data_IF_845955033189
#
_entry.id   IF_845955033189
#
_cell.length_a   1.000
_cell.length_b   1.000
_cell.length_c   1.000
_cell.angle_alpha   90.00
_cell.angle_beta   90.00
_cell.angle_gamma   90.00
#
_symmetry.space_group_name_H-M   'P 1'
#
loop_
_entity.id
_entity.type
_entity.pdbx_description
1 polymer ?
#
# COMPACT_ATOMS: atom_id res chain seq x y z
N UNK A 1 31.51 17.44 13.74
CA UNK A 1 30.45 16.66 13.55
C UNK A 1 29.50 16.12 14.05
N UNK A 2 28.95 16.68 15.17
CA UNK A 2 27.80 16.19 16.01
C UNK A 2 26.85 15.38 15.23
N UNK A 3 27.04 14.15 15.21
CA UNK A 3 25.61 13.53 14.75
C UNK A 3 24.43 13.47 15.80
N UNK A 4 23.63 14.46 14.43
CA UNK A 4 22.47 14.83 15.52
C UNK A 4 21.75 13.52 15.64
N UNK A 5 21.94 12.76 16.88
CA UNK A 5 21.22 11.56 17.17
C UNK A 5 19.70 11.85 17.37
N UNK A 6 19.30 13.08 17.78
CA UNK A 6 17.33 13.10 17.49
C UNK A 6 17.07 13.25 16.33
N UNK A 7 18.02 13.58 15.12
CA UNK A 7 17.53 13.43 13.82
C UNK A 7 17.46 12.15 13.37
N UNK A 8 18.25 11.14 13.50
CA UNK A 8 18.23 9.63 13.52
C UNK A 8 17.24 8.99 14.32
N UNK A 9 17.00 9.43 15.68
CA UNK A 9 16.15 8.86 16.59
C UNK A 9 14.55 9.04 15.59
N UNK A 10 14.42 10.14 15.71
CA UNK A 10 13.04 10.69 15.24
C UNK A 10 12.97 10.41 13.59
N UNK A 11 13.92 9.58 12.72
CA UNK A 11 13.89 9.13 11.78
C UNK A 11 13.13 7.47 11.66
N UNK A 12 14.36 7.41 12.89
CA UNK A 12 13.79 5.88 13.03
C UNK A 12 12.64 5.47 14.04
N UNK A 13 12.32 5.85 14.89
CA UNK A 13 10.71 5.92 15.58
C UNK A 13 9.58 6.53 14.43
N UNK A 14 9.44 7.20 13.50
CA UNK A 14 8.93 7.28 12.55
C UNK A 14 8.73 5.92 11.72
N UNK A 15 9.83 5.68 11.58
CA UNK A 15 9.77 3.96 10.62
C UNK A 15 9.54 3.56 11.29
N UNK A 16 9.59 2.89 12.90
CA UNK A 16 8.94 1.88 13.77
C UNK A 16 7.41 2.02 13.98
N UNK A 17 6.75 3.44 13.68
CA UNK A 17 5.57 3.07 14.00
C UNK A 17 4.26 3.39 12.45
N UNK A 18 5.40 3.61 11.62
CA UNK A 18 4.38 3.05 9.93
C UNK A 18 4.64 2.20 10.13
N UNK A 19 5.34 0.99 10.35
CA UNK A 19 5.63 -0.37 9.92
C UNK A 19 4.57 -1.23 10.94
N UNK A 20 4.21 -1.01 12.33
CA UNK A 20 3.77 -1.47 13.19
C UNK A 20 2.03 -0.88 11.97
N UNK A 21 1.86 0.45 12.20
CA UNK A 21 0.46 0.88 11.43
C UNK A 21 0.46 -0.51 10.35
N UNK A 22 1.26 -0.34 9.54
CA UNK A 22 1.57 -1.03 8.46
C UNK A 22 0.90 -2.66 8.55
N UNK A 23 1.59 -2.88 9.31
CA UNK A 23 1.40 -4.51 10.47
C UNK A 23 -0.23 -4.50 11.13
N UNK A 24 -0.50 -3.89 11.47
CA UNK A 24 -1.89 -3.80 12.26
C UNK A 24 -2.81 -3.44 11.01
N UNK A 25 -2.49 -2.51 10.18
CA UNK A 25 -3.42 -2.62 8.69
C UNK A 25 -3.61 -3.89 8.15
N UNK A 26 -2.46 -4.59 7.82
CA UNK A 26 -2.41 -6.09 6.96
C UNK A 26 -3.39 -6.73 7.95
N UNK A 27 -3.24 -6.80 9.17
CA UNK A 27 -3.65 -7.67 10.44
C UNK A 27 -5.69 -7.60 9.88
N UNK A 28 -5.76 -6.45 10.13
CA UNK A 28 -6.93 -6.19 10.80
C UNK A 28 -7.58 -6.58 8.79
N UNK A 29 -6.90 -6.10 7.74
CA UNK A 29 -7.70 -6.31 6.54
C UNK A 29 -7.96 -7.96 6.30
N UNK A 30 -6.68 -8.75 6.88
CA UNK A 30 -6.96 -10.20 6.57
C UNK A 30 -8.05 -11.25 7.31
N UNK A 31 -8.19 -10.02 8.50
CA UNK A 31 -9.17 -10.36 9.91
C UNK A 31 -10.70 -10.64 9.21
N UNK A 32 -10.57 -9.34 8.08
CA UNK A 32 -12.29 -8.85 7.99
C UNK A 32 -12.19 -10.13 6.50
N UNK A 33 -11.37 -9.93 5.38
CA UNK A 33 -11.40 -11.34 4.67
C UNK A 33 -11.96 -12.40 4.68
N UNK A 34 -10.72 -13.14 5.84
CA UNK A 34 -11.31 -14.24 6.32
C UNK A 34 -12.61 -14.22 7.12
N UNK A 35 -13.43 -13.07 7.77
CA UNK A 35 -14.55 -12.91 8.48
C UNK A 35 -15.38 -13.28 7.79
N UNK A 36 -15.46 -12.44 6.94
CA UNK A 36 -16.51 -12.47 5.79
C UNK A 36 -17.04 -13.75 4.87
N UNK A 37 -15.82 -14.44 4.49
CA UNK A 37 -15.70 -15.37 3.92
C UNK A 37 -16.52 -16.90 4.57
N UNK A 38 -15.97 -16.32 5.62
CA UNK A 38 -16.38 -17.12 6.79
C UNK A 38 -17.83 -17.33 6.79
N UNK A 39 -18.27 -16.00 7.11
CA UNK A 39 -19.97 -16.15 7.40
C UNK A 39 -20.62 -15.91 6.19
N UNK A 40 -20.17 -15.97 5.14
CA UNK A 40 -20.90 -16.44 3.95
C UNK A 40 -21.15 -17.70 3.72
N UNK A 41 -19.99 -18.39 3.89
CA UNK A 41 -20.30 -20.19 3.82
C UNK A 41 -20.55 -20.46 4.77
N UNK A 42 -21.02 -19.29 6.53
CA UNK A 42 -22.28 -20.23 7.47
C UNK A 42 -23.58 -20.34 7.39
N UNK A 43 -23.79 -18.30 7.14
CA UNK A 43 -24.85 -18.10 7.37
C UNK A 43 -25.70 -17.51 5.43
N UNK A 44 -24.55 -17.49 4.82
CA UNK A 44 -25.41 -17.16 3.22
C UNK A 44 -24.84 -15.73 3.17
N UNK A 45 -25.30 -15.11 2.61
CA UNK A 45 -24.96 -13.52 1.96
C UNK A 45 -25.83 -12.66 2.85
N UNK A 46 -26.48 -13.32 4.11
CA UNK A 46 -26.55 -12.04 4.55
C UNK A 46 -25.95 -11.20 5.34
N UNK A 47 -26.31 -9.68 4.91
CA UNK A 47 -25.45 -8.54 5.22
C UNK A 47 -25.39 -8.07 6.46
N UNK A 48 -26.24 -8.25 7.56
CA UNK A 48 -26.17 -8.51 9.13
C UNK A 48 -25.09 -9.41 9.79
N UNK A 49 -24.82 -10.73 9.11
CA UNK A 49 -23.68 -11.63 9.58
C UNK A 49 -22.70 -10.86 8.98
N UNK A 50 -22.41 -10.75 7.72
CA UNK A 50 -21.26 -10.48 6.93
C UNK A 50 -20.25 -9.10 7.64
N UNK A 51 -21.05 -8.36 8.22
CA UNK A 51 -21.17 -6.94 9.16
C UNK A 51 -20.41 -7.63 10.59
N UNK A 52 -21.16 -8.75 11.33
CA UNK A 52 -20.68 -8.91 12.46
C UNK A 52 -19.34 -9.66 12.13
N UNK A 53 -19.04 -10.86 11.18
CA UNK A 53 -17.65 -11.10 10.82
C UNK A 53 -16.74 -10.09 10.10
N UNK A 54 -17.16 -8.99 9.77
CA UNK A 54 -16.21 -8.15 9.64
C UNK A 54 -15.39 -7.17 11.49
N UNK A 55 -16.69 -7.02 12.12
CA UNK A 55 -16.33 -6.95 13.38
C UNK A 55 -15.73 -7.77 14.54
N UNK A 56 -16.14 -8.96 14.21
CA UNK A 56 -15.49 -9.81 15.45
C UNK A 56 -13.77 -10.66 14.70
N UNK A 57 -14.28 -10.39 12.86
CA UNK A 57 -12.44 -10.85 12.26
C UNK A 57 -11.36 -10.86 12.64
N UNK A 58 -10.76 -9.81 12.99
CA UNK A 58 -9.85 -9.38 13.60
C UNK A 58 -9.66 -9.99 15.23
N UNK A 59 -10.87 -10.59 16.14
CA UNK A 59 -11.05 -11.62 17.47
C UNK A 59 -10.81 -12.89 16.82
N UNK A 60 -11.35 -13.11 15.22
CA UNK A 60 -11.18 -14.81 15.15
C UNK A 60 -9.65 -15.51 14.94
N UNK A 61 -8.70 -14.70 15.34
CA UNK A 61 -7.46 -14.76 14.94
C UNK A 61 -6.65 -14.99 16.48
N UNK A 62 -8.00 -14.94 17.47
CA UNK A 62 -7.05 -15.38 18.75
C UNK A 62 -7.75 -16.96 19.01
N UNK A 63 -6.99 -17.94 18.36
CA UNK A 63 -7.64 -19.40 18.35
C UNK A 63 -6.13 -19.92 18.45
N UNK A 64 -6.50 -21.16 18.25
CA UNK A 64 -5.31 -22.31 18.02
C UNK A 64 -4.18 -21.98 17.11
N UNK A 65 -4.56 -20.96 16.24
CA UNK A 65 -3.63 -20.46 14.93
C UNK A 65 -2.75 -19.19 15.68
N UNK A 66 -2.93 -18.56 16.90
CA UNK A 66 -2.52 -17.43 17.39
C UNK A 66 -0.94 -17.75 17.69
N UNK A 67 -0.37 -19.01 17.95
CA UNK A 67 1.18 -19.37 17.89
C UNK A 67 1.83 -19.11 16.39
N UNK A 68 1.36 -20.24 15.17
CA UNK A 68 1.75 -19.83 14.29
C UNK A 68 1.81 -18.17 13.58
N UNK A 69 0.40 -17.87 13.59
CA UNK A 69 0.28 -16.70 13.23
C UNK A 69 1.17 -15.39 14.29
N UNK A 70 1.72 -15.11 15.36
CA UNK A 70 2.37 -14.72 16.02
C UNK A 70 3.43 -14.59 15.54
N UNK A 71 4.63 -16.43 14.91
CA UNK A 71 5.55 -16.39 14.86
C UNK A 71 5.82 -15.71 13.41
N UNK A 72 4.41 -15.90 12.18
CA UNK A 72 4.40 -15.48 11.05
C UNK A 72 4.33 -13.87 10.89
N UNK A 73 3.75 -13.03 11.72
CA UNK A 73 3.78 -11.50 12.09
C UNK A 73 5.19 -11.16 12.07
N UNK A 74 5.88 -12.04 13.44
CA UNK A 74 7.24 -11.36 14.05
C UNK A 74 7.80 -11.26 12.74
N UNK A 75 8.14 -13.17 12.15
CA UNK A 75 9.11 -13.10 10.79
C UNK A 75 9.08 -11.95 9.52
N UNK A 76 7.85 -11.94 9.54
CA UNK A 76 7.58 -10.44 8.60
C UNK A 76 8.22 -9.14 8.89
N UNK A 77 7.78 -9.37 10.72
CA UNK A 77 8.21 -7.54 10.88
C UNK A 77 10.18 -7.53 10.58
N UNK A 78 10.56 -8.73 10.99
CA UNK A 78 12.23 -8.66 10.50
C UNK A 78 12.14 -8.80 9.39
N UNK A 79 11.66 -9.46 8.66
CA UNK A 79 11.99 -9.36 6.91
C UNK A 79 11.61 -8.08 6.25
N UNK A 80 10.74 -7.19 6.82
CA UNK A 80 10.23 -5.39 6.30
C UNK A 80 11.30 -4.49 6.72
N UNK A 81 11.82 -4.62 7.91
CA UNK A 81 13.38 -3.96 9.12
C UNK A 81 14.25 -4.21 8.20
N UNK A 82 14.19 -5.36 7.66
CA UNK A 82 15.95 -5.58 6.45
C UNK A 82 15.69 -5.11 4.84
N UNK A 83 14.32 -5.39 4.59
CA UNK A 83 14.56 -4.77 3.09
C UNK A 83 14.60 -3.48 3.39
N UNK A 84 14.46 -2.75 3.85
CA UNK A 84 13.96 -1.43 3.64
C UNK A 84 12.98 -0.64 2.92
N UNK A 85 11.99 -1.58 2.12
CA UNK A 85 11.03 -1.30 1.11
C UNK A 85 10.20 -1.95 1.48
N UNK A 86 9.01 -0.81 1.88
CA UNK A 86 7.66 -1.20 1.68
C UNK A 86 6.80 -1.17 0.80
N UNK A 87 7.36 -3.10 0.19
CA UNK A 87 6.66 -3.23 -1.15
C UNK A 87 4.73 -3.57 -0.92
N UNK A 88 4.58 -2.95 -2.00
CA UNK A 88 2.68 -3.50 -2.29
C UNK A 88 2.58 -5.13 -2.42
N UNK A 89 3.36 -5.73 -2.57
CA UNK A 89 3.85 -7.46 -2.80
C UNK A 89 3.56 -7.72 -1.51
N UNK A 90 4.53 -6.93 -0.26
CA UNK A 90 4.80 -7.74 1.28
C UNK A 90 3.41 -8.01 1.98
N UNK A 91 2.81 -6.67 1.61
CA UNK A 91 0.93 -6.41 2.08
C UNK A 91 0.72 -7.29 1.82
N UNK A 92 0.04 -7.50 0.55
CA UNK A 92 -0.42 -8.14 -0.04
C UNK A 92 -0.27 -9.76 0.51
N UNK A 93 0.87 -10.36 0.19
CA UNK A 93 0.88 -11.51 0.98
C UNK A 93 1.25 -11.56 2.75
N UNK A 94 1.27 -10.51 3.39
CA UNK A 94 0.37 -10.85 4.50
C UNK A 94 -0.72 -10.56 4.86
N UNK A 95 -1.65 -9.73 4.44
CA UNK A 95 -3.52 -9.74 4.46
C UNK A 95 -3.71 -11.43 3.94
N UNK A 96 -3.30 -12.43 2.68
CA UNK A 96 -3.46 -13.14 2.24
C UNK A 96 -3.06 -14.50 3.59
N UNK A 97 -1.85 -14.20 4.27
CA UNK A 97 -1.89 -15.40 4.95
C UNK A 97 -2.48 -14.87 6.47
N UNK A 98 -2.73 -13.47 6.57
CA UNK A 98 -3.63 -13.52 8.58
C UNK A 98 -5.20 -14.23 7.52
N UNK A 99 -5.76 -13.82 6.48
CA UNK A 99 -6.83 -14.01 5.82
C UNK A 99 -6.87 -15.46 5.93
N UNK A 100 -5.48 -16.50 5.66
CA UNK A 100 -5.95 -18.12 5.55
C UNK A 100 -5.64 -18.09 7.16
N UNK A 101 -5.27 -17.59 7.96
CA UNK A 101 -4.83 -18.38 9.44
C UNK A 101 -6.60 -18.45 10.17
N UNK A 102 -7.38 -16.95 9.66
CA UNK A 102 -8.88 -16.86 10.08
C UNK A 102 -9.23 -18.53 9.52
N UNK A 103 -9.37 -18.43 8.02
CA UNK A 103 -10.03 -19.63 7.29
C UNK A 103 -9.56 -21.14 7.88
N UNK A 104 -8.55 -21.35 7.89
CA UNK A 104 -7.58 -22.23 8.82
C UNK A 104 -8.26 -23.25 9.99
N UNK A 105 -8.54 -21.15 11.11
CA UNK A 105 -8.59 -21.69 12.56
C UNK A 105 -10.51 -21.97 12.23
N UNK A 106 -11.36 -21.67 11.28
CA UNK A 106 -12.74 -21.70 10.90
C UNK A 106 -13.49 -22.86 10.30
N UNK A 107 -12.47 -22.97 9.44
CA UNK A 107 -12.86 -24.10 8.27
C UNK A 107 -13.35 -25.38 8.33
N UNK A 108 -12.21 -25.48 9.74
CA UNK A 108 -12.49 -26.83 10.13
C UNK A 108 -14.11 -26.98 11.20
N UNK A 109 -15.01 -26.32 11.30
CA UNK A 109 -16.16 -25.86 12.24
C UNK A 109 -16.98 -26.04 10.96
N UNK A 110 -16.90 -26.10 9.89
CA UNK A 110 -18.37 -26.02 8.91
C UNK A 110 -18.88 -27.09 9.02
N UNK A 111 -20.21 -27.84 8.96
CA UNK A 111 -20.84 -28.69 9.22
C UNK A 111 -21.15 -29.27 7.81
N UNK A 112 -20.92 -28.62 6.73
CA UNK A 112 -21.50 -29.55 5.19
C UNK A 112 -20.17 -29.21 4.29
N UNK A 113 -19.72 -29.51 3.59
CA UNK A 113 -18.83 -29.89 2.69
C UNK A 113 -19.50 -28.82 1.50
N UNK A 114 -20.84 -28.20 0.95
CA UNK A 114 -20.64 -27.09 0.17
C UNK A 114 -20.54 -25.98 1.19
N UNK A 115 -21.09 -25.66 2.67
CA UNK A 115 -20.83 -24.41 3.17
C UNK A 115 -19.17 -24.14 3.17
N UNK A 116 -18.21 -25.05 3.26
CA UNK A 116 -16.80 -25.41 3.06
C UNK A 116 -16.73 -25.04 1.73
N UNK A 117 -17.19 -25.26 0.62
CA UNK A 117 -16.43 -24.79 -0.68
C UNK A 117 -17.04 -23.35 -0.90
N UNK A 118 -18.23 -22.82 -0.26
CA UNK A 118 -18.50 -21.62 -0.75
C UNK A 118 -17.53 -20.82 -0.24
N UNK A 119 -17.32 -20.98 1.13
CA UNK A 119 -16.55 -20.00 1.92
C UNK A 119 -15.05 -19.78 1.35
N UNK A 120 -14.39 -20.83 1.05
CA UNK A 120 -13.41 -21.05 -0.12
C UNK A 120 -13.03 -20.54 -0.96
N UNK A 121 -14.15 -20.26 -1.87
CA UNK A 121 -14.80 -19.65 -2.74
C UNK A 121 -14.69 -18.43 -3.06
N UNK A 122 -15.61 -17.87 -1.82
CA UNK A 122 -15.44 -16.69 -1.22
C UNK A 122 -14.50 -16.01 -0.79
N UNK A 123 -13.47 -16.27 0.22
CA UNK A 123 -12.28 -16.01 0.16
C UNK A 123 -11.29 -15.47 -1.13
N UNK A 124 -11.32 -16.68 -1.64
CA UNK A 124 -10.14 -16.43 -2.91
C UNK A 124 -10.59 -14.88 -3.92
N UNK A 125 -11.96 -14.91 -4.11
CA UNK A 125 -12.58 -14.04 -4.94
C UNK A 125 -12.30 -12.36 -4.04
N UNK A 126 -12.41 -12.75 -3.15
CA UNK A 126 -12.41 -11.40 -2.00
C UNK A 126 -10.66 -11.19 -1.59
N UNK A 127 -10.02 -12.16 -1.80
CA UNK A 127 -8.40 -11.88 -2.14
C UNK A 127 -7.75 -11.30 -3.28
N UNK A 128 -8.30 -11.89 -4.58
CA UNK A 128 -8.66 -11.38 -5.96
C UNK A 128 -8.95 -10.05 -5.89
N UNK A 129 -9.86 -9.54 -4.96
CA UNK A 129 -10.92 -8.47 -5.62
C UNK A 129 -9.89 -7.12 -4.42
N UNK A 130 -9.22 -7.33 -3.70
CA UNK A 130 -8.34 -6.57 -2.77
C UNK A 130 -7.28 -6.57 -3.06
N UNK A 131 -6.17 -7.13 -3.57
CA UNK A 131 -5.12 -6.85 -4.55
C UNK A 131 -5.08 -6.52 -5.70
N UNK A 132 -6.16 -6.30 -6.64
CA UNK A 132 -6.49 -5.55 -7.69
C UNK A 132 -6.95 -4.41 -7.13
N UNK A 133 -7.93 -4.25 -6.32
CA UNK A 133 -7.79 -2.99 -5.99
C UNK A 133 -6.70 -1.75 -5.44
N UNK A 134 -5.23 -2.80 -4.72
CA UNK A 134 -4.31 -2.00 -4.27
C UNK A 134 -3.57 -1.76 -5.53
N UNK A 135 -3.51 -2.49 -5.97
CA UNK A 135 -2.96 -2.50 -7.58
C UNK A 135 -3.64 -1.26 -8.18
N UNK A 136 -4.48 -1.30 -8.68
CA UNK A 136 -5.07 -0.42 -9.14
C UNK A 136 -5.30 1.11 -8.80
N UNK A 137 -5.22 1.01 -6.72
CA UNK A 137 -4.77 2.52 -6.75
C UNK A 137 -3.74 2.83 -6.95
N UNK A 138 -2.19 2.08 -6.78
CA UNK A 138 -0.61 1.99 -7.08
C UNK A 138 -0.91 2.28 -8.29
N UNK A 139 -1.56 2.02 -9.14
CA UNK A 139 -1.27 2.69 -10.69
C UNK A 139 -1.89 3.58 -11.09
N UNK A 140 -3.21 3.69 -10.00
CA UNK A 140 -3.52 5.79 -10.34
C UNK A 140 -2.54 6.59 -9.78
N UNK A 141 -1.49 6.50 -8.74
CA UNK A 141 -0.56 7.28 -7.87
C UNK A 141 0.29 7.79 -8.88
N UNK A 142 0.92 6.24 -9.73
CA UNK A 142 1.67 6.36 -10.34
C UNK A 142 1.34 7.61 -11.55
N UNK A 143 0.32 7.18 -12.19
CA UNK A 143 -0.41 8.28 -13.51
C UNK A 143 -0.21 9.39 -13.12
N UNK A 144 -0.97 9.59 -12.10
CA UNK A 144 -0.78 11.18 -11.62
C UNK A 144 0.41 11.82 -10.96
N UNK A 145 1.48 10.63 -10.62
CA UNK A 145 2.75 11.52 -10.77
C UNK A 145 3.37 11.89 -11.89
N UNK A 146 2.68 10.79 -13.40
CA UNK A 146 4.22 11.25 -14.08
C UNK A 146 3.55 11.96 -14.69
N UNK A 147 1.70 12.62 -14.77
CA UNK A 147 1.25 13.74 -15.42
C UNK A 147 2.13 15.16 -14.94
N UNK A 148 2.21 14.91 -13.02
CA UNK A 148 2.81 15.82 -12.53
C UNK A 148 4.33 16.58 -13.41
N UNK A 149 4.92 15.12 -13.29
CA UNK A 149 6.02 15.28 -14.00
C UNK A 149 6.35 15.60 -15.29
N UNK A 150 5.65 15.15 -16.27
CA UNK A 150 5.19 15.82 -17.67
C UNK A 150 4.97 17.39 -17.14
N UNK A 151 4.34 17.93 -16.46
CA UNK A 151 3.89 19.02 -16.68
C UNK A 151 5.13 19.72 -16.67
N UNK A 152 5.82 19.68 -15.29
CA UNK A 152 7.35 20.14 -14.62
C UNK A 152 8.26 20.16 -15.89
N UNK A 153 8.22 18.80 -16.59
CA UNK A 153 9.47 18.96 -17.77
C UNK A 153 9.09 19.87 -18.96
N UNK A 154 7.66 19.84 -19.31
CA UNK A 154 7.29 20.62 -20.38
C UNK A 154 7.50 22.20 -19.90
N UNK A 155 7.18 22.74 -18.42
CA UNK A 155 7.27 23.88 -18.22
C UNK A 155 8.94 24.42 -18.17
N UNK A 156 9.39 23.61 -17.51
CA UNK A 156 10.91 23.42 -17.43
C UNK A 156 11.55 23.57 -18.93
N UNK A 157 11.07 23.29 -20.16
CA UNK A 157 11.83 23.14 -21.29
C UNK A 157 11.07 24.63 -22.31
N UNK A 158 10.04 25.05 -21.73
CA UNK A 158 9.06 26.39 -22.20
C UNK A 158 10.17 27.31 -21.68
N UNK A 159 10.75 27.22 -20.21
CA UNK A 159 11.51 28.34 -19.82
C UNK A 159 12.94 28.24 -20.24
N UNK A 160 13.55 27.03 -20.73
CA UNK A 160 14.42 26.97 -20.96
C UNK A 160 14.91 27.90 -22.66
N UNK A 161 13.76 27.51 -23.63
CA UNK A 161 13.32 28.17 -25.08
C UNK A 161 13.53 29.68 -24.54
N UNK A 162 12.30 29.96 -23.65
CA UNK A 162 12.38 31.39 -23.49
C UNK A 162 13.73 32.38 -23.02
N UNK A 163 14.62 31.65 -22.23
CA UNK A 163 15.83 32.45 -22.02
C UNK A 163 16.70 32.08 -22.94
N UNK A 164 16.82 30.90 -23.88
CA UNK A 164 17.89 31.14 -25.47
C UNK A 164 17.25 32.56 -26.53
N UNK A 165 15.69 32.20 -26.02
CA UNK A 165 15.25 33.46 -27.47
C UNK A 165 15.48 34.47 -26.71
N UNK A 166 15.57 35.20 -25.51
CA UNK A 166 15.89 36.42 -24.78
C UNK A 166 17.97 36.72 -24.85
N UNK A 167 18.12 35.15 -24.91
CA UNK A 167 19.99 35.57 -24.86
C UNK A 167 20.12 35.88 -26.24
N UNK A 168 19.64 35.32 -27.38
CA UNK A 168 19.46 35.28 -28.76
C UNK A 168 19.16 37.07 -29.19
N UNK A 169 18.38 37.59 -28.77
CA UNK A 169 17.57 38.54 -29.17
C UNK A 169 18.49 40.30 -28.74
N UNK A 170 19.41 40.09 -27.36
CA UNK A 170 20.29 40.71 -26.81
C UNK A 170 21.67 40.78 -27.48
N UNK A 171 22.00 39.65 -28.12
CA UNK A 171 23.05 39.72 -29.01
C UNK A 171 22.69 39.68 -30.35
N UNK A 172 21.45 40.49 -30.66
CA UNK A 172 21.04 41.10 -31.99
C UNK A 172 21.28 42.76 -31.98
N UNK A 173 21.10 43.00 -30.93
CA UNK A 173 21.02 44.92 -30.81
C UNK A 173 22.34 45.19 -31.31
N UNK A 174 22.53 46.03 -32.24
CA UNK A 174 23.10 46.39 -33.16
C UNK A 174 24.13 47.71 -32.16
N UNK A 175 25.21 47.20 -31.82
CA UNK A 175 26.25 48.01 -31.62
C UNK A 175 26.90 48.92 -32.41
N UNK A 176 25.84 50.28 -32.89
CA UNK A 176 25.82 50.47 -33.97
C UNK A 176 25.34 52.29 -33.91
N UNK A 177 26.22 52.65 -32.89
CA UNK A 177 25.65 54.52 -33.37
C UNK A 177 26.68 55.34 -32.77
N UNK A 178 28.07 54.82 -32.06
CA UNK A 178 29.15 55.87 -32.57
C UNK A 178 29.44 56.06 -33.84
N UNK A 179 29.18 57.27 -34.08
CA UNK A 179 29.35 58.43 -35.04
C UNK A 179 29.19 59.16 -35.10
N UNK A 180 30.65 59.52 -34.83
CA UNK A 180 32.02 60.86 -34.40
C UNK A 180 31.51 61.62 -35.78
N UNK A 181 30.91 63.06 -35.74
CA UNK A 181 30.60 63.90 -36.68
C UNK A 181 31.10 65.23 -36.40
N UNK A 182 32.76 65.22 -36.36
CA UNK A 182 33.65 66.44 -36.69
C UNK A 182 33.38 67.48 -38.00
#
# INVERSE_FOLDING_TARGET
MQLDFEDILAGSVGRILLLILFLVSSILMGGIVGGIAWAAGRHGLDPFQMVEGMLWGPLLLINLWLIPNAFFVVSMLVYLLVNDEFSHTAWGIIVGFESLFVMLGWGLRFPSTNDTVIAWTCWAVLLVMVETGIWLHRQMRINRWAREMAELSAENAMRRAEREARATGESAEPSGSTLDSR
#
